data_IF_583001730676
#
_entry.id   IF_583001730676
#
_cell.length_a   1.000
_cell.length_b   1.000
_cell.length_c   1.000
_cell.angle_alpha   90.00
_cell.angle_beta   90.00
_cell.angle_gamma   90.00
#
_symmetry.space_group_name_H-M   'P 1'
#
loop_
_entity.id
_entity.type
_entity.pdbx_description
1 polymer ?
#
# COMPACT_ATOMS: atom_id res chain seq x y z
N UNK A 1 -2.61 -78.21 38.54
CA UNK A 1 -2.40 -77.26 37.92
C UNK A 1 -1.38 -76.63 38.08
N UNK A 2 -0.57 -76.42 37.01
CA UNK A 2 0.96 -75.62 37.46
C UNK A 2 1.08 -74.22 36.73
N UNK A 3 1.23 -73.55 38.00
CA UNK A 3 1.35 -72.02 36.98
C UNK A 3 2.98 -72.16 36.96
N UNK A 4 3.78 -71.88 35.80
CA UNK A 4 4.68 -71.06 35.71
C UNK A 4 5.14 -69.91 35.34
N UNK A 5 6.32 -69.40 35.89
CA UNK A 5 6.31 -67.89 36.26
C UNK A 5 6.95 -67.21 34.94
N UNK A 6 6.60 -66.14 34.51
CA UNK A 6 7.41 -65.66 33.17
C UNK A 6 8.62 -64.77 33.99
N UNK A 7 9.71 -64.09 33.23
CA UNK A 7 11.14 -64.33 33.08
C UNK A 7 10.63 -62.20 32.68
N UNK A 8 11.01 -61.48 33.93
CA UNK A 8 11.44 -60.01 33.98
C UNK A 8 12.36 -59.96 32.86
N UNK A 9 12.72 -59.09 31.69
CA UNK A 9 13.55 -58.41 31.03
C UNK A 9 13.60 -57.36 31.52
N UNK A 10 15.24 -57.37 31.91
CA UNK A 10 15.77 -56.03 32.50
C UNK A 10 16.70 -55.31 31.35
N UNK A 11 15.65 -54.11 30.77
CA UNK A 11 16.14 -53.18 29.90
C UNK A 11 17.92 -52.62 30.79
N UNK A 12 18.57 -52.95 29.83
CA UNK A 12 19.83 -52.35 30.07
C UNK A 12 20.29 -50.82 29.24
N UNK A 13 19.96 -49.80 29.91
CA UNK A 13 20.02 -48.75 29.22
C UNK A 13 21.65 -48.36 28.31
N UNK A 14 21.60 -47.98 27.41
CA UNK A 14 23.12 -47.99 26.71
C UNK A 14 23.35 -46.66 27.31
N UNK A 15 24.78 -46.56 27.16
CA UNK A 15 25.55 -45.14 27.57
C UNK A 15 24.98 -44.13 26.33
N UNK A 16 25.03 -44.40 25.37
CA UNK A 16 24.46 -43.51 24.04
C UNK A 16 23.59 -42.77 24.16
N UNK A 17 22.25 -42.77 24.94
CA UNK A 17 21.40 -41.63 25.14
C UNK A 17 22.26 -40.84 25.96
N UNK A 18 23.18 -40.56 26.42
CA UNK A 18 23.86 -39.83 27.69
C UNK A 18 24.57 -38.79 26.95
N UNK A 19 25.15 -39.46 25.82
CA UNK A 19 26.06 -38.65 25.01
C UNK A 19 25.73 -38.03 23.98
N UNK A 20 24.41 -38.17 23.63
CA UNK A 20 23.36 -37.57 22.56
C UNK A 20 22.93 -35.93 23.41
N UNK A 21 22.63 -36.24 24.48
CA UNK A 21 22.08 -35.34 25.07
C UNK A 21 22.64 -34.03 25.62
N UNK A 22 23.74 -34.32 25.78
CA UNK A 22 25.30 -33.55 26.09
C UNK A 22 25.58 -32.49 25.04
N UNK A 23 25.57 -33.37 23.78
CA UNK A 23 25.97 -32.87 22.40
C UNK A 23 25.14 -31.48 22.08
N UNK A 24 23.79 -32.14 22.15
CA UNK A 24 22.61 -31.29 22.04
C UNK A 24 22.72 -30.09 23.01
N UNK A 25 23.14 -30.59 24.08
CA UNK A 25 23.48 -28.88 25.25
C UNK A 25 24.19 -27.92 24.95
N UNK A 26 25.41 -28.52 24.36
CA UNK A 26 26.68 -27.65 23.72
C UNK A 26 26.32 -26.98 22.35
N UNK A 27 25.59 -27.34 21.33
CA UNK A 27 24.73 -26.81 20.04
C UNK A 27 24.11 -25.86 20.89
N UNK A 28 22.83 -25.68 21.50
CA UNK A 28 22.09 -24.78 22.30
C UNK A 28 22.77 -23.57 22.90
N UNK A 29 23.76 -24.21 23.56
CA UNK A 29 25.09 -22.69 23.94
C UNK A 29 25.75 -22.11 23.03
N UNK A 30 26.47 -22.95 22.20
CA UNK A 30 26.98 -22.43 20.92
C UNK A 30 26.13 -21.25 19.60
N UNK A 31 24.80 -21.66 19.73
CA UNK A 31 24.17 -21.00 19.02
C UNK A 31 23.51 -19.37 20.11
N UNK A 32 23.26 -19.70 21.42
CA UNK A 32 22.87 -18.66 22.50
C UNK A 32 23.81 -17.61 22.36
N UNK A 33 25.37 -18.05 22.19
CA UNK A 33 26.64 -17.25 22.26
C UNK A 33 26.62 -16.14 20.91
N UNK A 34 26.31 -16.58 19.92
CA UNK A 34 26.90 -16.13 18.75
C UNK A 34 26.07 -14.51 18.78
N UNK A 35 27.31 -14.22 18.47
CA UNK A 35 27.06 -12.24 18.03
C UNK A 35 26.16 -11.97 17.07
N UNK A 36 25.24 -11.74 17.20
CA UNK A 36 24.00 -10.81 16.10
C UNK A 36 25.12 -10.43 15.10
N UNK A 37 24.89 -11.25 14.17
CA UNK A 37 25.95 -9.68 12.91
C UNK A 37 24.93 -8.64 13.46
N UNK A 38 25.31 -7.29 13.17
CA UNK A 38 24.68 -5.86 13.07
C UNK A 38 24.28 -6.28 11.23
N UNK A 39 22.74 -6.59 11.34
CA UNK A 39 22.26 -6.12 9.94
C UNK A 39 22.56 -5.06 8.88
N UNK A 40 24.04 -5.02 7.99
CA UNK A 40 23.99 -4.11 7.49
C UNK A 40 23.20 -3.39 6.72
N UNK A 41 22.82 -2.07 6.75
CA UNK A 41 21.90 -1.23 6.43
C UNK A 41 21.97 -2.04 4.59
N UNK A 42 20.70 -1.81 4.23
CA UNK A 42 20.55 -2.24 2.72
C UNK A 42 20.80 -1.44 1.92
N UNK A 43 21.90 -1.22 1.19
CA UNK A 43 22.76 0.36 0.63
C UNK A 43 21.34 -0.13 -0.59
N UNK A 44 20.16 0.95 -0.40
CA UNK A 44 19.38 1.20 -1.51
C UNK A 44 19.83 1.43 -2.87
N UNK A 45 19.72 1.36 -3.99
CA UNK A 45 20.74 1.67 -4.77
C UNK A 45 19.85 2.90 -5.30
N UNK A 46 21.03 3.63 -5.59
CA UNK A 46 21.32 5.13 -6.53
C UNK A 46 20.27 5.06 -7.27
N UNK A 47 19.08 5.84 -7.25
CA UNK A 47 17.86 6.08 -8.49
C UNK A 47 16.66 4.75 -8.22
N UNK A 48 16.38 3.94 -7.25
CA UNK A 48 15.48 3.53 -6.67
C UNK A 48 14.30 4.32 -6.30
N UNK A 49 12.87 4.57 -6.77
CA UNK A 49 12.30 5.16 -6.09
C UNK A 49 11.52 4.39 -5.12
N UNK A 50 11.20 5.79 -3.83
CA UNK A 50 10.51 5.00 -2.46
C UNK A 50 9.94 5.94 -1.80
N UNK A 51 9.73 5.76 -0.96
CA UNK A 51 8.67 6.93 -0.04
C UNK A 51 8.78 8.16 -0.26
N UNK A 52 10.45 8.75 -0.62
CA UNK A 52 10.38 10.19 -0.95
C UNK A 52 10.14 10.44 -2.13
N UNK A 53 9.69 9.73 -3.00
CA UNK A 53 8.91 9.59 -4.39
C UNK A 53 7.19 9.18 -3.97
N UNK A 54 6.93 9.34 -3.26
CA UNK A 54 5.29 9.36 -2.94
C UNK A 54 5.32 7.61 -3.23
N UNK A 55 6.16 6.59 -3.33
CA UNK A 55 5.56 4.81 -3.54
C UNK A 55 5.40 4.81 -1.88
N UNK A 56 3.95 4.38 -1.91
CA UNK A 56 3.11 3.68 -0.64
C UNK A 56 3.35 2.40 -0.14
N UNK A 57 3.92 2.31 1.01
CA UNK A 57 3.44 1.08 1.68
C UNK A 57 2.27 0.85 1.58
N UNK A 58 2.02 -0.18 2.15
CA UNK A 58 0.63 -1.41 2.25
C UNK A 58 0.11 -0.85 3.23
N UNK A 59 -1.26 -0.60 3.36
CA UNK A 59 -1.84 0.01 4.85
C UNK A 59 -1.76 1.41 4.99
N UNK A 60 -1.23 2.25 4.40
CA UNK A 60 -0.99 3.51 5.11
C UNK A 60 -2.35 4.58 4.64
N UNK A 61 -2.73 5.14 5.86
CA UNK A 61 -4.42 6.14 5.67
C UNK A 61 -4.09 7.30 5.68
N UNK A 62 -4.86 8.42 5.08
CA UNK A 62 -5.03 9.35 4.82
C UNK A 62 -4.43 10.44 6.27
N UNK A 63 -4.35 9.73 7.47
CA UNK A 63 -3.74 10.47 8.62
C UNK A 63 -2.06 9.98 8.67
N UNK A 64 -1.73 9.33 7.78
CA UNK A 64 0.17 8.69 8.58
C UNK A 64 1.14 9.91 7.71
N UNK A 65 1.96 9.74 8.17
CA UNK A 65 2.78 11.16 7.95
C UNK A 65 4.10 10.62 6.81
N UNK A 66 3.54 10.31 5.87
CA UNK A 66 4.36 9.37 4.57
C UNK A 66 4.21 10.99 3.67
N UNK A 67 5.37 10.85 2.71
CA UNK A 67 5.00 11.95 1.72
C UNK A 67 4.08 11.93 0.25
N UNK A 68 3.83 10.90 0.72
CA UNK A 68 2.10 10.63 -0.84
C UNK A 68 1.33 11.03 0.09
N UNK A 69 1.35 11.27 1.04
CA UNK A 69 -0.02 11.87 2.10
C UNK A 69 0.49 13.71 2.60
N UNK A 70 1.53 13.46 3.22
CA UNK A 70 1.72 14.82 3.65
C UNK A 70 1.51 15.96 2.26
N UNK A 71 2.50 15.87 1.19
CA UNK A 71 2.55 16.38 0.37
C UNK A 71 1.25 16.37 -0.76
N UNK A 72 -0.04 16.58 -0.38
CA UNK A 72 -1.32 16.52 -0.83
C UNK A 72 -2.06 17.69 -0.89
N UNK A 73 -2.72 18.70 -1.52
CA UNK A 73 -2.99 19.83 -1.49
C UNK A 73 -3.85 19.93 -0.36
N UNK A 74 -3.70 21.16 0.62
CA UNK A 74 -3.85 21.01 1.94
C UNK A 74 -5.87 20.94 2.35
N UNK A 75 -6.56 21.12 0.85
CA UNK A 75 -7.82 21.77 1.19
C UNK A 75 -8.10 19.87 0.98
N UNK A 76 -7.70 19.45 -0.56
CA UNK A 76 -7.62 17.87 -0.61
C UNK A 76 -7.80 16.83 1.31
N UNK A 77 -6.55 17.16 1.35
CA UNK A 77 -5.97 16.35 2.53
C UNK A 77 -7.23 16.53 3.81
N UNK A 78 -7.34 17.62 3.92
CA UNK A 78 -8.24 18.58 5.53
C UNK A 78 -10.06 17.62 4.66
N UNK A 79 -10.37 18.03 3.48
CA UNK A 79 -11.80 16.88 3.19
C UNK A 79 -11.73 15.79 3.15
N UNK A 80 -10.40 15.16 2.97
CA UNK A 80 -9.97 13.55 3.11
C UNK A 80 -10.31 13.01 4.49
N UNK A 81 -9.73 13.52 5.32
CA UNK A 81 -9.45 13.05 6.46
C UNK A 81 -10.97 13.16 7.48
N UNK A 82 -11.89 14.31 6.80
CA UNK A 82 -13.13 14.86 7.41
C UNK A 82 -13.71 13.32 7.05
N UNK A 83 -14.23 13.33 5.67
CA UNK A 83 -14.83 12.29 5.27
C UNK A 83 -14.45 10.91 5.67
N UNK A 84 -13.09 10.45 5.86
CA UNK A 84 -12.58 9.38 6.65
C UNK A 84 -13.10 9.17 8.21
N UNK A 85 -13.34 10.50 8.82
CA UNK A 85 -13.87 10.05 10.43
C UNK A 85 -14.93 9.71 10.44
N UNK A 86 -15.70 10.38 9.35
CA UNK A 86 -17.18 9.97 9.07
C UNK A 86 -17.64 8.77 8.75
N UNK A 87 -16.72 8.20 7.86
CA UNK A 87 -16.49 6.73 7.20
C UNK A 87 -16.27 5.86 7.98
N UNK A 88 -15.70 5.50 8.92
CA UNK A 88 -15.20 5.18 9.98
C UNK A 88 -16.80 4.41 10.78
N UNK A 89 -17.75 5.72 10.80
CA UNK A 89 -19.18 5.16 11.83
C UNK A 89 -19.91 3.97 10.65
N UNK A 90 -19.44 3.91 9.44
CA UNK A 90 -20.17 3.04 8.40
C UNK A 90 -19.42 1.94 8.27
N UNK A 91 -18.21 1.64 9.10
CA UNK A 91 -17.27 0.48 9.05
C UNK A 91 -16.29 0.44 7.82
N UNK A 92 -16.07 1.46 7.33
CA UNK A 92 -15.42 1.85 6.19
C UNK A 92 -13.70 2.83 6.21
N UNK A 93 -12.86 1.79 6.07
CA UNK A 93 -11.33 2.80 6.68
C UNK A 93 -11.01 3.23 4.99
N UNK A 94 -10.90 4.03 5.08
CA UNK A 94 -9.56 4.56 3.61
C UNK A 94 -8.08 4.71 3.92
N UNK A 95 -7.64 3.72 3.12
CA UNK A 95 -6.32 3.52 2.68
C UNK A 95 -6.13 4.03 1.37
N UNK A 96 -4.91 4.41 1.47
CA UNK A 96 -4.14 5.54 0.55
C UNK A 96 -3.50 4.29 -0.41
N UNK A 97 -3.93 3.86 -1.62
CA UNK A 97 -3.23 3.25 -2.38
C UNK A 97 -2.12 3.86 -3.01
N UNK A 98 -2.20 5.18 -3.42
CA UNK A 98 -1.23 6.37 -4.35
C UNK A 98 -2.28 7.74 -4.17
N UNK A 99 -0.95 8.95 -3.34
CA UNK A 99 -1.49 10.01 -3.21
C UNK A 99 -0.45 10.71 -3.73
N UNK A 100 0.36 11.84 -3.52
CA UNK A 100 1.45 13.06 -4.19
C UNK A 100 2.60 11.62 -4.68
N UNK A 101 2.98 12.11 -6.10
CA UNK A 101 4.13 11.37 -6.57
C UNK A 101 5.00 12.34 -7.48
N UNK A 102 6.82 12.23 -6.98
CA UNK A 102 7.86 12.50 -7.78
C UNK A 102 7.63 12.86 -9.32
N UNK A 103 7.81 13.86 -9.73
CA UNK A 103 7.87 13.65 -11.59
C UNK A 103 8.80 12.26 -11.98
N UNK A 104 9.73 11.98 -10.96
CA UNK A 104 10.53 10.51 -11.12
C UNK A 104 9.88 9.60 -11.29
N UNK A 105 9.38 9.52 -10.37
CA UNK A 105 7.84 8.23 -10.10
C UNK A 105 6.86 7.97 -10.88
N UNK A 106 6.25 9.32 -11.45
CA UNK A 106 5.47 9.42 -12.52
C UNK A 106 5.49 9.04 -14.01
N UNK A 107 7.11 9.47 -14.11
CA UNK A 107 7.79 9.12 -15.21
C UNK A 107 7.61 7.72 -15.16
N UNK A 108 8.40 7.44 -14.36
CA UNK A 108 8.52 5.82 -14.57
C UNK A 108 7.10 4.75 -14.58
N UNK A 109 6.19 5.14 -14.02
CA UNK A 109 4.49 4.56 -14.33
C UNK A 109 4.32 4.83 -15.74
N UNK A 110 4.78 5.96 -16.25
CA UNK A 110 4.45 6.26 -17.48
C UNK A 110 4.77 5.46 -18.75
N UNK A 111 5.97 5.29 -18.64
CA UNK A 111 6.86 4.21 -19.05
C UNK A 111 6.79 2.78 -18.66
N UNK A 112 5.97 2.54 -17.59
CA UNK A 112 6.04 0.84 -17.08
C UNK A 112 4.09 1.00 -17.87
N UNK A 113 3.40 1.66 -17.80
CA UNK A 113 2.52 1.71 -18.60
C UNK A 113 2.51 1.49 -20.35
N UNK A 114 3.04 2.30 -20.69
CA UNK A 114 3.80 1.95 -22.64
C UNK A 114 4.15 0.39 -22.23
N UNK A 115 5.07 0.10 -22.30
CA UNK A 115 5.27 -1.49 -21.71
C UNK A 115 4.20 -2.08 -21.66
N UNK A 116 3.28 -2.00 -20.90
CA UNK A 116 1.94 -2.72 -20.95
C UNK A 116 0.79 -2.82 -21.49
N UNK A 117 0.89 -1.44 -21.78
CA UNK A 117 -0.13 -1.27 -23.18
C UNK A 117 -0.11 -1.15 -24.42
N UNK A 118 1.20 -1.45 -25.09
CA UNK A 118 1.50 -0.91 -25.99
C UNK A 118 1.99 -0.07 -27.06
N UNK A 119 1.63 0.85 -26.63
CA UNK A 119 1.17 2.39 -27.21
C UNK A 119 0.93 3.49 -25.95
N UNK A 120 1.92 4.83 -26.51
CA UNK A 120 1.84 5.58 -25.35
C UNK A 120 -0.03 6.35 -25.32
N UNK A 121 -0.55 6.20 -26.85
CA UNK A 121 -1.89 6.43 -26.57
C UNK A 121 -3.04 5.56 -25.66
N UNK A 122 -2.84 4.41 -26.16
CA UNK A 122 -3.38 3.50 -24.69
C UNK A 122 -2.34 3.85 -23.08
N UNK A 123 -1.72 3.85 -22.81
CA UNK A 123 -1.25 4.43 -21.78
C UNK A 123 -1.66 5.67 -21.20
N UNK A 124 -1.95 6.55 -21.75
CA UNK A 124 -2.36 7.80 -21.78
C UNK A 124 -4.14 7.68 -21.06
N UNK A 125 -4.67 6.63 -21.19
CA UNK A 125 -6.03 6.04 -20.44
C UNK A 125 -5.92 6.04 -19.31
N UNK A 126 -4.66 5.76 -18.79
CA UNK A 126 -4.20 5.53 -17.43
C UNK A 126 -3.43 5.85 -16.60
N UNK A 127 -2.73 6.61 -17.46
CA UNK A 127 -1.09 7.23 -16.65
C UNK A 127 -1.04 8.46 -17.83
N UNK A 128 -1.02 9.71 -16.90
CA UNK A 128 -1.02 11.36 -17.30
C UNK A 128 1.07 11.50 -17.36
N UNK A 129 1.25 12.06 -17.86
CA UNK A 129 2.52 12.39 -17.90
C UNK A 129 2.29 13.54 -16.68
N UNK A 130 4.06 13.34 -16.34
CA UNK A 130 4.38 14.39 -15.11
C UNK A 130 3.77 16.14 -15.26
N UNK A 131 3.80 16.40 -16.30
CA UNK A 131 3.52 17.69 -16.69
C UNK A 131 2.05 18.15 -16.20
N UNK A 132 1.01 16.93 -16.18
CA UNK A 132 -0.22 17.16 -16.52
C UNK A 132 -0.71 16.40 -15.20
N UNK A 133 -0.53 15.49 -14.74
CA UNK A 133 -0.91 14.23 -13.14
C UNK A 133 -1.15 15.25 -12.40
N UNK A 134 -2.33 15.26 -11.87
CA UNK A 134 -2.75 16.03 -10.37
C UNK A 134 -2.42 15.00 -9.30
N UNK A 135 -1.49 14.05 -9.27
CA UNK A 135 -1.10 13.55 -8.54
C UNK A 135 0.62 13.95 -8.01
N UNK A 136 1.23 14.40 -9.39
CA UNK A 136 2.25 15.10 -9.17
C UNK A 136 2.13 16.96 -8.53
N UNK A 137 0.73 17.48 -8.57
CA UNK A 137 0.57 18.48 -8.07
C UNK A 137 -0.27 18.13 -6.84
N UNK A 138 -0.38 17.20 -6.51
CA UNK A 138 -0.96 16.59 -4.99
C UNK A 138 -2.65 17.29 -5.13
N UNK A 139 -2.81 17.30 -6.18
CA UNK A 139 -4.66 17.36 -6.60
C UNK A 139 -5.36 16.19 -6.50
N UNK A 140 -4.71 14.90 -6.53
CA UNK A 140 -5.26 13.68 -6.57
C UNK A 140 -4.75 12.76 -5.42
N UNK A 141 -5.28 11.75 -4.96
CA UNK A 141 -5.31 10.70 -4.29
C UNK A 141 -6.32 9.04 -5.11
N UNK A 142 -5.59 8.47 -4.78
CA UNK A 142 -5.70 6.76 -4.89
C UNK A 142 -6.68 6.47 -4.17
N UNK A 143 -8.13 6.17 -3.48
CA UNK A 143 -8.57 5.22 -2.34
C UNK A 143 -9.19 3.90 -2.46
N UNK A 144 -8.44 3.24 -1.66
CA UNK A 144 -8.82 2.00 -1.75
C UNK A 144 -9.16 1.35 0.00
N UNK A 145 -9.71 0.63 0.04
CA UNK A 145 -10.03 -0.76 -0.87
C UNK A 145 -11.72 -0.24 -1.50
N UNK A 146 -12.16 -1.06 -2.47
CA UNK A 146 -13.23 -0.73 -3.30
C UNK A 146 -14.42 -0.20 -2.36
N UNK A 147 -14.50 -1.12 -0.65
CA UNK A 147 -15.56 0.11 -0.08
C UNK A 147 -15.22 1.32 -0.31
N UNK A 148 -14.16 2.00 0.21
CA UNK A 148 -13.79 3.29 0.49
C UNK A 148 -14.34 3.82 -0.96
N UNK A 149 -13.51 3.64 -1.38
CA UNK A 149 -14.28 4.49 -3.19
C UNK A 149 -15.88 4.37 -3.48
N UNK A 150 -16.43 3.12 -2.87
CA UNK A 150 -18.01 3.40 -3.23
C UNK A 150 -18.71 4.35 -2.27
N UNK A 151 -18.22 4.03 -0.94
CA UNK A 151 -18.55 5.29 0.42
C UNK A 151 -18.45 6.82 -0.31
N UNK A 152 -16.83 7.07 -0.99
CA UNK A 152 -16.88 8.52 -1.65
C UNK A 152 -17.85 8.44 -2.88
N UNK A 153 -18.30 7.82 -3.64
CA UNK A 153 -19.28 8.06 -4.82
C UNK A 153 -20.32 8.33 -3.98
N UNK A 154 -21.23 8.06 -2.89
CA UNK A 154 -22.34 8.28 -2.78
C UNK A 154 -22.40 9.31 -1.60
N UNK A 155 -21.09 9.48 -1.00
CA UNK A 155 -21.01 10.37 0.41
C UNK A 155 -20.17 11.95 0.07
N UNK A 156 -19.06 11.74 -1.27
CA UNK A 156 -17.89 12.54 -1.26
C UNK A 156 -18.14 13.72 -1.02
N UNK A 157 -19.20 13.76 -2.03
CA UNK A 157 -19.64 15.24 -2.71
C UNK A 157 -19.91 16.42 -1.41
N UNK A 158 -20.55 15.61 -0.65
CA UNK A 158 -20.57 16.66 0.60
C UNK A 158 -19.57 17.11 1.41
N UNK A 159 -18.52 16.45 1.39
CA UNK A 159 -16.65 16.92 1.63
C UNK A 159 -16.18 17.76 0.25
N UNK A 160 -16.90 17.56 -1.09
CA UNK A 160 -16.32 17.68 -1.98
C UNK A 160 -15.11 17.44 -2.86
N UNK A 161 -15.25 15.76 -2.31
CA UNK A 161 -14.51 14.69 -2.79
C UNK A 161 -15.34 14.35 -3.96
N UNK A 162 -14.80 13.95 -5.15
CA UNK A 162 -15.20 14.04 -6.45
C UNK A 162 -14.56 12.69 -6.91
N UNK A 163 -15.30 11.85 -7.86
CA UNK A 163 -14.66 11.06 -8.61
C UNK A 163 -14.71 11.46 -9.86
N UNK A 164 -13.36 11.33 -10.28
CA UNK A 164 -13.75 12.24 -12.01
C UNK A 164 -13.23 11.01 -13.21
N UNK A 165 -12.96 10.39 -13.39
CA UNK A 165 -12.78 9.06 -14.09
C UNK A 165 -13.72 8.11 -14.05
N UNK A 166 -14.49 6.98 -15.42
CA UNK A 166 -15.24 5.89 -14.93
C UNK A 166 -14.40 5.06 -15.36
N UNK A 167 -13.33 4.57 -15.77
CA UNK A 167 -12.00 3.75 -15.82
C UNK A 167 -11.34 3.40 -14.85
N UNK A 168 -10.96 4.67 -13.45
CA UNK A 168 -10.18 4.79 -12.26
C UNK A 168 -11.13 5.15 -10.64
N UNK A 169 -11.93 3.70 -10.91
CA UNK A 169 -12.89 4.24 -9.49
C UNK A 169 -12.73 4.65 -8.26
N UNK A 170 -11.50 4.76 -8.11
CA UNK A 170 -10.51 4.87 -6.62
C UNK A 170 -9.97 6.16 -6.94
N UNK A 171 -10.00 6.74 -8.30
CA UNK A 171 -9.24 8.40 -8.02
C UNK A 171 -10.43 9.87 -7.90
N UNK A 172 -9.92 9.97 -7.16
CA UNK A 172 -10.48 11.13 -6.39
C UNK A 172 -9.97 12.44 -6.19
N UNK A 173 -10.65 13.49 -6.79
CA UNK A 173 -10.04 15.21 -6.21
C UNK A 173 -11.11 15.73 -5.82
N UNK A 174 -10.80 16.99 -5.56
CA UNK A 174 -11.15 18.41 -4.54
C UNK A 174 -11.91 18.73 -5.47
N UNK A 175 -13.12 19.14 -5.55
CA UNK A 175 -13.66 19.64 -6.03
C UNK A 175 -14.67 21.06 -5.33
N UNK A 176 -14.38 21.79 -4.28
CA UNK A 176 -15.34 22.64 -3.64
C UNK A 176 -16.79 22.86 -3.84
N UNK A 177 -16.85 23.12 -5.36
CA UNK A 177 -18.76 22.93 -5.72
C UNK A 177 -19.13 22.34 -5.40
N UNK A 178 -18.80 21.00 -5.19
CA UNK A 178 -19.59 19.33 -5.25
C UNK A 178 -20.20 19.53 -4.38
N UNK A 179 -20.19 19.94 -3.07
CA UNK A 179 -20.74 20.74 -1.32
C UNK A 179 -22.03 20.73 -2.04
N UNK A 180 -22.71 21.95 -2.60
CA UNK A 180 -23.35 22.58 -2.86
C UNK A 180 -24.26 22.10 -4.54
N UNK A 181 -23.47 21.80 -5.71
CA UNK A 181 -24.22 21.31 -6.71
C UNK A 181 -23.93 20.04 -7.30
N UNK A 182 -23.17 18.94 -6.09
CA UNK A 182 -23.08 17.73 -6.53
C UNK A 182 -21.43 17.54 -7.08
N UNK A 183 -21.28 16.43 -7.66
CA UNK A 183 -20.06 15.82 -8.76
C UNK A 183 -20.31 16.18 -9.78
N UNK A 184 -19.26 16.74 -10.68
CA UNK A 184 -19.42 16.78 -11.71
C UNK A 184 -19.40 15.44 -12.80
N UNK A 185 -20.14 15.67 -13.73
CA UNK A 185 -19.84 13.98 -14.70
C UNK A 185 -18.64 13.68 -15.14
N UNK A 186 -18.54 12.52 -14.89
CA UNK A 186 -16.78 11.46 -14.63
C UNK A 186 -16.56 11.69 -16.21
N UNK A 187 -15.62 11.85 -16.94
CA UNK A 187 -14.56 11.80 -17.98
C UNK A 187 -14.77 9.84 -18.09
N UNK A 188 -14.77 9.45 -19.14
CA UNK A 188 -14.72 8.11 -19.34
C UNK A 188 -13.30 7.74 -19.12
N UNK A 189 -12.02 8.27 -19.29
CA UNK A 189 -10.99 8.41 -19.16
C UNK A 189 -9.78 9.61 -18.71
N UNK A 190 -8.60 9.62 -18.33
CA UNK A 190 -8.29 11.03 -18.03
C UNK A 190 -7.68 11.92 -19.87
N UNK A 191 -7.93 10.76 -20.78
CA UNK A 191 -7.72 11.36 -22.64
C UNK A 191 -8.32 12.17 -22.31
N UNK A 192 -10.16 12.12 -22.00
CA UNK A 192 -11.06 13.16 -22.15
C UNK A 192 -11.18 14.24 -21.49
N UNK A 193 -10.18 14.48 -20.48
CA UNK A 193 -9.93 15.81 -19.18
C UNK A 193 -9.24 16.53 -19.97
N UNK A 194 -10.04 18.03 -20.51
CA UNK A 194 -9.60 18.66 -21.28
C UNK A 194 -7.90 19.41 -20.70
N UNK A 195 -7.79 19.04 -18.90
CA UNK A 195 -6.72 19.27 -18.08
C UNK A 195 -5.34 18.49 -18.74
N UNK A 196 -5.35 17.35 -19.43
CA UNK A 196 -4.43 16.39 -19.56
C UNK A 196 -4.14 17.00 -21.05
N UNK A 197 -4.35 17.44 -21.60
CA UNK A 197 -4.51 17.56 -23.14
C UNK A 197 -3.17 19.26 -23.27
N UNK A 198 -2.71 19.70 -22.40
CA UNK A 198 -1.86 20.84 -21.82
C UNK A 198 -0.54 20.55 -21.91
#
# INVERSE_FOLDING_TARGET
MIRTPVPRRRLRGTPVVVLLLAAAAVAVMVALLSPSSPSSPTRVPRGALGAADGVVPDGVTVFDDVPAVTNLDAGLLAALRSAARDAVGDGVEFVVNSGWRSRAYQDRLLRDAIAQYGSEEEAARWVATADTSPHVSGQAVDIGPTAAATWISRHGAGYGLCRVYRNEPWHVELRPEAVDAGCPRMYADPTQDPRMQR
#
